data_IF_915301324011
#
_entry.id   IF_915301324011
#
_cell.length_a   1.000
_cell.length_b   1.000
_cell.length_c   1.000
_cell.angle_alpha   90.00
_cell.angle_beta   90.00
_cell.angle_gamma   90.00
#
_symmetry.space_group_name_H-M   'P 1'
#
loop_
_entity.id
_entity.type
_entity.pdbx_description
1 polymer ?
#
# COMPACT_ATOMS: atom_id res chain seq x y z
N UNK A 1 -18.74 -8.42 -0.77
CA UNK A 1 -17.93 -9.47 -1.52
C UNK A 1 -16.91 -8.66 -1.79
N UNK A 2 -15.80 -9.82 -1.43
CA UNK A 2 -14.23 -9.27 -1.18
C UNK A 2 -13.86 -8.40 -2.90
N UNK A 3 -12.90 -7.32 -2.88
CA UNK A 3 -12.57 -6.67 -4.03
C UNK A 3 -12.41 -7.68 -5.21
N UNK A 4 -12.34 -6.88 -6.41
CA UNK A 4 -12.77 -7.55 -7.67
C UNK A 4 -11.34 -7.76 -7.93
N UNK A 5 -9.93 -7.50 -7.66
CA UNK A 5 -8.75 -7.37 -7.59
C UNK A 5 -8.08 -8.80 -6.83
N UNK A 6 -8.34 -9.09 -6.22
CA UNK A 6 -7.92 -10.06 -5.19
C UNK A 6 -8.74 -11.32 -5.56
N UNK A 7 -9.68 -11.29 -6.50
CA UNK A 7 -10.56 -12.42 -7.02
C UNK A 7 -9.61 -12.65 -8.32
N UNK A 8 -9.44 -11.52 -9.70
CA UNK A 8 -8.51 -11.91 -10.52
C UNK A 8 -7.56 -12.32 -10.21
N UNK A 9 -6.63 -11.75 -9.76
CA UNK A 9 -5.11 -12.51 -9.46
C UNK A 9 -5.35 -13.93 -8.87
N UNK A 10 -6.27 -14.29 -7.77
CA UNK A 10 -6.13 -15.67 -7.53
C UNK A 10 -6.83 -16.65 -8.32
N UNK A 11 -7.40 -15.97 -9.51
CA UNK A 11 -8.18 -17.03 -10.23
C UNK A 11 -6.98 -16.87 -11.75
N UNK A 12 -6.20 -15.74 -12.10
CA UNK A 12 -4.85 -15.95 -12.40
C UNK A 12 -3.75 -16.96 -11.87
N UNK A 13 -3.56 -17.04 -10.76
CA UNK A 13 -2.84 -17.48 -10.01
C UNK A 13 -3.04 -19.35 -9.62
N UNK A 14 -4.27 -19.33 -9.99
CA UNK A 14 -4.76 -20.87 -9.54
C UNK A 14 -5.95 -21.58 -10.01
N UNK A 15 -6.00 -20.42 -11.13
CA UNK A 15 -7.08 -20.85 -12.43
C UNK A 15 -5.92 -22.19 -13.27
N UNK A 16 -6.35 -23.39 -13.38
CA UNK A 16 -4.93 -24.30 -14.17
C UNK A 16 -5.15 -23.61 -15.62
N UNK A 17 -5.67 -22.12 -15.76
CA UNK A 17 -4.90 -21.66 -17.25
C UNK A 17 -3.41 -20.90 -17.39
N UNK A 18 -2.48 -22.16 -17.61
CA UNK A 18 -0.99 -22.16 -17.59
C UNK A 18 -0.57 -21.40 -18.86
N UNK A 19 -0.47 -19.52 -18.79
CA UNK A 19 -0.01 -18.87 -19.23
C UNK A 19 1.28 -19.13 -19.58
N UNK A 20 2.02 -20.18 -20.13
CA UNK A 20 3.92 -20.15 -19.96
C UNK A 20 4.07 -21.51 -19.44
N UNK A 21 3.77 -22.56 -20.01
CA UNK A 21 4.18 -24.15 -19.87
C UNK A 21 5.74 -24.17 -19.78
N UNK A 22 6.83 -24.06 -18.20
CA UNK A 22 7.68 -24.83 -18.21
C UNK A 22 7.43 -26.29 -17.60
N UNK A 23 7.16 -27.02 -19.12
CA UNK A 23 7.07 -28.55 -19.36
C UNK A 23 7.89 -29.54 -17.95
N UNK A 24 7.12 -29.38 -17.30
CA UNK A 24 7.50 -30.83 -16.76
C UNK A 24 7.35 -32.01 -17.33
N UNK A 25 7.92 -33.26 -17.12
CA UNK A 25 8.27 -34.30 -18.00
C UNK A 25 7.25 -34.78 -18.77
N UNK A 26 6.43 -34.97 -19.86
CA UNK A 26 5.64 -35.27 -20.57
C UNK A 26 5.43 -37.35 -20.50
N UNK A 27 3.90 -37.41 -19.59
CA UNK A 27 3.86 -39.16 -19.27
C UNK A 27 4.26 -39.55 -20.75
N UNK A 28 4.42 -40.95 -20.54
CA UNK A 28 4.50 -41.65 -21.71
C UNK A 28 3.48 -42.54 -22.28
N UNK A 29 3.48 -42.59 -23.97
CA UNK A 29 2.09 -43.10 -24.16
C UNK A 29 1.29 -44.34 -24.27
N UNK A 30 0.56 -44.61 -22.91
CA UNK A 30 -0.18 -45.70 -22.07
C UNK A 30 -0.57 -45.27 -20.54
N UNK A 31 -0.74 -43.95 -20.37
CA UNK A 31 -1.22 -44.08 -19.38
C UNK A 31 -2.83 -42.93 -19.64
N UNK A 32 -3.82 -43.71 -19.79
CA UNK A 32 -5.30 -42.76 -19.91
C UNK A 32 -5.75 -42.64 -18.45
N UNK A 33 -4.79 -42.02 -17.54
CA UNK A 33 -5.64 -41.25 -16.68
C UNK A 33 -5.15 -39.85 -16.99
N UNK A 34 -5.97 -39.08 -17.60
CA UNK A 34 -5.62 -37.63 -18.03
C UNK A 34 -5.57 -36.37 -17.08
N UNK A 35 -4.45 -36.24 -16.87
CA UNK A 35 -4.18 -34.54 -16.57
C UNK A 35 -5.19 -34.34 -15.19
N UNK A 36 -5.38 -35.24 -14.45
CA UNK A 36 -6.39 -35.01 -12.77
C UNK A 36 -4.81 -34.66 -11.94
N UNK A 37 -5.40 -33.01 -11.47
CA UNK A 37 -4.49 -32.59 -10.87
C UNK A 37 -4.44 -33.53 -9.76
N UNK A 38 -2.98 -34.33 -8.88
CA UNK A 38 -3.20 -35.14 -8.04
C UNK A 38 -3.97 -34.63 -6.95
N UNK A 39 -4.87 -35.58 -6.02
CA UNK A 39 -5.64 -35.28 -5.27
C UNK A 39 -5.55 -34.38 -3.81
N UNK A 40 -4.16 -34.45 -3.71
CA UNK A 40 -3.63 -33.52 -2.46
C UNK A 40 -3.64 -31.91 -2.66
N UNK A 41 -3.59 -31.50 -4.45
CA UNK A 41 -4.03 -30.21 -4.94
C UNK A 41 -5.47 -29.45 -5.08
N UNK A 42 -5.96 -31.08 -5.27
CA UNK A 42 -8.07 -29.98 -5.38
C UNK A 42 -8.19 -30.48 -3.90
N UNK A 43 -7.96 -31.25 -3.27
CA UNK A 43 -8.03 -30.63 -1.53
C UNK A 43 -7.54 -29.40 -0.98
N UNK A 44 -6.45 -29.25 -1.51
CA UNK A 44 -6.14 -27.86 -1.00
C UNK A 44 -6.45 -26.52 -1.43
N UNK A 45 -6.78 -26.74 -3.48
CA UNK A 45 -7.34 -25.01 -3.77
C UNK A 45 -8.76 -25.52 -3.16
N UNK A 46 -9.89 -26.01 -2.56
CA UNK A 46 -11.05 -26.82 -2.38
C UNK A 46 -10.94 -25.74 -0.84
N UNK A 47 -10.17 -26.24 -0.37
CA UNK A 47 -9.61 -25.42 1.20
C UNK A 47 -9.72 -24.27 0.92
N UNK A 48 -8.74 -23.47 -0.22
CA UNK A 48 -7.96 -22.01 -0.31
C UNK A 48 -9.25 -21.74 -0.62
N UNK A 49 -10.35 -21.83 -1.42
CA UNK A 49 -11.59 -21.31 -1.76
C UNK A 49 -12.21 -21.12 -0.72
N UNK A 50 -12.45 -21.53 0.57
CA UNK A 50 -13.18 -21.62 1.25
C UNK A 50 -12.84 -20.47 2.43
N UNK A 51 -11.10 -20.38 2.44
CA UNK A 51 -10.57 -19.57 3.04
C UNK A 51 -10.50 -18.18 2.60
N UNK A 52 -10.61 -18.18 1.37
CA UNK A 52 -10.11 -16.84 0.17
C UNK A 52 -10.71 -15.71 0.78
N UNK A 53 -11.85 -15.31 1.43
CA UNK A 53 -12.40 -14.21 1.77
C UNK A 53 -11.38 -13.69 3.02
N UNK A 54 -11.25 -14.45 3.69
CA UNK A 54 -9.99 -14.26 5.15
C UNK A 54 -8.40 -13.85 4.27
N UNK A 55 -8.29 -13.94 3.81
CA UNK A 55 -6.93 -14.31 3.08
C UNK A 55 -6.73 -12.95 2.34
N UNK A 56 -7.97 -12.83 1.71
CA UNK A 56 -7.82 -11.26 1.17
C UNK A 56 -7.61 -10.37 2.13
N UNK A 57 -8.94 -10.33 3.47
CA UNK A 57 -8.90 -9.51 4.60
C UNK A 57 -7.60 -9.19 5.52
N UNK A 58 -6.36 -10.84 5.32
CA UNK A 58 -5.40 -10.61 6.07
C UNK A 58 -4.43 -9.76 5.53
N UNK A 59 -4.36 -10.13 4.37
CA UNK A 59 -3.67 -8.90 3.22
C UNK A 59 -3.60 -8.00 3.41
N UNK A 60 -4.76 -7.24 2.95
CA UNK A 60 -5.12 -5.80 2.97
C UNK A 60 -4.87 -5.16 4.31
N UNK A 61 -4.81 -6.22 6.03
CA UNK A 61 -4.39 -5.67 6.54
C UNK A 61 -2.91 -5.58 7.12
N UNK A 62 -2.37 -6.59 6.65
CA UNK A 62 -0.62 -6.52 6.62
C UNK A 62 -0.40 -5.29 5.82
N UNK A 63 -0.74 -5.32 4.32
CA UNK A 63 -0.53 -3.70 3.78
C UNK A 63 -0.61 -2.18 4.34
N UNK A 64 -1.85 -2.20 5.19
CA UNK A 64 -2.05 -1.27 5.84
C UNK A 64 -1.44 -0.79 7.26
N UNK A 65 -0.58 -2.25 7.54
CA UNK A 65 0.40 -2.27 8.91
C UNK A 65 1.31 -1.68 8.40
N UNK A 66 1.65 -2.43 6.94
CA UNK A 66 3.00 -2.20 6.90
C UNK A 66 3.24 -0.61 6.37
N UNK A 67 2.42 0.12 5.68
CA UNK A 67 2.07 1.18 5.64
C UNK A 67 2.16 2.61 6.93
N UNK A 68 1.11 2.34 7.62
CA UNK A 68 1.20 3.11 9.20
C UNK A 68 2.98 2.78 9.67
N UNK A 69 3.36 1.78 9.72
CA UNK A 69 4.55 1.76 10.47
C UNK A 69 5.96 2.94 9.02
N UNK A 70 5.58 2.54 7.82
CA UNK A 70 6.55 3.63 6.70
C UNK A 70 6.10 5.12 7.38
N UNK A 71 5.00 5.29 7.68
CA UNK A 71 4.25 6.80 7.84
C UNK A 71 4.72 7.10 9.04
N UNK A 72 4.82 6.45 10.30
CA UNK A 72 5.93 6.14 11.37
C UNK A 72 6.85 6.46 11.74
N UNK A 73 7.88 5.96 10.33
CA UNK A 73 8.66 5.61 10.01
C UNK A 73 9.34 7.46 9.62
N UNK A 74 8.77 8.08 9.11
CA UNK A 74 8.62 9.03 8.57
C UNK A 74 8.76 10.28 9.57
N UNK A 75 7.71 10.31 9.86
CA UNK A 75 7.66 11.41 11.42
C UNK A 75 8.33 11.03 12.26
N UNK A 76 8.83 10.09 13.13
CA UNK A 76 9.93 9.46 13.90
C UNK A 76 11.29 9.80 13.01
N UNK A 77 11.87 9.76 12.24
CA UNK A 77 13.37 10.13 11.80
C UNK A 77 12.82 11.45 11.10
N UNK A 78 12.36 12.39 10.92
CA UNK A 78 12.21 13.91 11.09
C UNK A 78 12.23 14.35 11.94
N UNK A 79 11.66 13.95 13.22
CA UNK A 79 11.42 14.20 14.05
C UNK A 79 12.83 14.17 14.74
N UNK A 80 13.55 13.10 14.89
CA UNK A 80 14.87 12.63 15.39
C UNK A 80 15.85 13.65 14.73
N UNK A 81 16.44 13.53 13.45
CA UNK A 81 16.97 14.41 13.10
C UNK A 81 16.88 15.92 13.34
N UNK A 82 15.87 16.62 12.75
CA UNK A 82 15.81 17.58 12.89
C UNK A 82 16.18 17.99 14.96
N UNK A 83 15.34 17.31 15.73
CA UNK A 83 15.70 17.94 17.16
C UNK A 83 17.19 17.57 17.60
N UNK A 84 17.99 16.40 17.25
CA UNK A 84 18.72 16.10 17.53
C UNK A 84 20.07 16.55 16.89
N UNK A 85 20.22 16.33 15.42
CA UNK A 85 21.03 16.52 14.41
C UNK A 85 21.26 18.05 14.19
N UNK A 86 20.12 18.69 13.87
CA UNK A 86 19.55 19.88 13.47
C UNK A 86 20.02 20.14 11.86
N UNK A 87 20.10 18.85 11.46
CA UNK A 87 20.68 18.69 9.90
C UNK A 87 19.54 19.00 8.96
N UNK A 88 18.94 20.17 8.13
CA UNK A 88 17.48 20.03 7.82
C UNK A 88 17.59 19.06 6.46
N UNK A 89 18.97 19.10 5.54
CA UNK A 89 18.85 18.54 4.10
C UNK A 89 18.71 16.65 4.39
N UNK A 90 19.59 16.71 5.69
CA UNK A 90 19.66 15.08 5.87
C UNK A 90 18.15 14.49 6.44
N UNK A 91 17.51 15.48 7.16
CA UNK A 91 15.96 15.24 7.42
C UNK A 91 15.43 14.97 5.92
N UNK A 92 15.37 16.06 5.23
CA UNK A 92 14.97 15.89 3.59
C UNK A 92 14.73 14.55 3.05
N UNK A 93 16.28 14.46 2.78
CA UNK A 93 16.89 13.52 1.96
C UNK A 93 16.02 11.88 2.87
N UNK A 94 16.11 11.93 4.51
CA UNK A 94 15.64 10.17 5.04
C UNK A 94 14.12 10.49 4.52
N UNK A 95 13.30 11.56 4.20
CA UNK A 95 11.92 11.50 4.37
C UNK A 95 11.75 11.54 3.14
N UNK A 96 12.22 11.99 2.17
CA UNK A 96 12.31 11.63 0.30
C UNK A 96 12.53 10.23 -0.12
N UNK A 97 13.52 9.59 0.89
CA UNK A 97 13.71 8.34 0.27
C UNK A 97 12.69 7.33 1.05
N UNK A 98 12.18 7.59 2.35
CA UNK A 98 10.96 6.55 2.68
C UNK A 98 9.97 6.71 2.17
N UNK A 99 9.36 8.39 1.70
CA UNK A 99 8.39 8.67 0.81
C UNK A 99 7.78 8.08 -0.47
N UNK A 100 9.29 7.88 -1.31
CA UNK A 100 9.42 6.94 -2.62
C UNK A 100 9.23 5.29 -2.15
N UNK A 101 10.15 4.77 -1.21
CA UNK A 101 9.62 3.67 -0.82
C UNK A 101 8.22 3.49 -0.54
N UNK A 102 7.18 4.29 -0.14
CA UNK A 102 6.01 4.17 0.50
C UNK A 102 5.17 4.72 -1.19
N UNK A 103 5.63 5.47 -1.84
CA UNK A 103 5.06 5.25 -3.08
C UNK A 103 4.99 4.26 -4.04
N UNK A 104 6.36 3.74 -4.11
CA UNK A 104 6.61 2.31 -4.92
C UNK A 104 5.48 1.24 -4.40
N UNK A 105 5.49 0.94 -3.00
CA UNK A 105 4.49 -0.04 -2.44
C UNK A 105 3.11 0.52 -2.92
N UNK A 106 2.57 1.35 -3.00
CA UNK A 106 1.47 1.62 -3.18
C UNK A 106 1.11 1.46 -4.98
N UNK A 107 2.50 2.06 -5.63
CA UNK A 107 2.12 1.33 -6.94
C UNK A 107 2.50 -0.05 -7.17
N UNK A 108 3.03 -0.82 -6.33
CA UNK A 108 2.77 -2.80 -6.91
C UNK A 108 1.92 -3.40 -6.41
N UNK A 109 0.96 -2.72 -5.59
CA UNK A 109 -0.13 -3.31 -4.65
C UNK A 109 -1.58 -2.75 -5.23
N UNK A 110 -1.28 -1.70 -4.83
CA UNK A 110 -3.02 -1.03 -4.82
C UNK A 110 -3.01 0.17 -6.00
N UNK A 111 -2.41 0.57 -6.85
CA UNK A 111 -2.68 1.29 -8.17
C UNK A 111 -2.97 0.16 -9.19
N UNK A 112 -4.18 0.34 -9.40
CA UNK A 112 -4.46 -1.03 -10.55
C UNK A 112 -3.79 -0.25 -11.66
N UNK A 113 -3.39 -1.28 -12.89
CA UNK A 113 -3.11 -0.74 -14.01
C UNK A 113 -4.17 -0.44 -15.10
N UNK A 114 -4.25 0.43 -15.85
CA UNK A 114 -5.22 1.39 -16.30
C UNK A 114 -6.50 0.73 -17.06
N UNK A 115 -6.73 -0.68 -16.95
CA UNK A 115 -7.85 -1.11 -17.61
C UNK A 115 -9.07 -1.72 -16.34
N UNK A 116 -8.60 -1.18 -14.69
CA UNK A 116 -9.61 -1.40 -14.11
C UNK A 116 -10.63 -0.92 -14.22
N UNK A 117 -12.19 -1.06 -14.52
CA UNK A 117 -13.19 -0.45 -14.24
C UNK A 117 -13.64 -0.68 -12.92
N UNK A 118 -12.73 -0.17 -11.40
CA UNK A 118 -13.46 -0.03 -10.53
C UNK A 118 -14.17 1.59 -10.17
N UNK A 119 -15.40 1.62 -9.79
CA UNK A 119 -15.44 3.28 -9.54
C UNK A 119 -15.21 3.65 -8.05
N UNK A 120 -14.09 4.45 -8.13
CA UNK A 120 -13.21 5.32 -6.96
C UNK A 120 -13.80 6.43 -6.83
N UNK A 121 -14.26 6.63 -5.23
CA UNK A 121 -14.94 7.69 -4.28
C UNK A 121 -13.81 8.59 -4.11
N UNK A 122 -13.05 8.34 -4.42
CA UNK A 122 -11.98 9.02 -3.91
C UNK A 122 -9.81 9.28 -4.81
N UNK A 123 -10.57 9.16 -6.19
CA UNK A 123 -9.88 9.80 -7.56
C UNK A 123 -8.16 9.96 -6.83
N UNK A 124 -7.03 9.70 -6.99
CA UNK A 124 -5.67 10.03 -6.62
C UNK A 124 -5.27 10.41 -5.28
N UNK A 125 -6.33 10.42 -4.42
CA UNK A 125 -6.04 10.29 -3.19
C UNK A 125 -4.97 9.46 -2.13
N UNK A 126 -4.42 8.21 -2.71
CA UNK A 126 -3.32 7.44 -2.41
C UNK A 126 -2.05 8.33 -2.12
N UNK A 127 -1.93 8.87 -3.20
CA UNK A 127 -0.49 9.74 -3.35
C UNK A 127 -0.74 10.71 -2.19
N UNK A 128 -1.40 11.08 -1.33
CA UNK A 128 -1.50 12.34 -0.24
C UNK A 128 -1.17 11.21 1.22
N UNK A 129 -0.91 9.93 1.09
CA UNK A 129 -0.05 9.92 1.95
C UNK A 129 1.70 10.19 2.24
N UNK A 130 2.30 9.47 0.94
CA UNK A 130 3.55 9.81 1.20
C UNK A 130 3.97 11.05 1.21
N UNK A 131 2.72 12.30 0.68
CA UNK A 131 3.15 13.65 0.04
C UNK A 131 2.79 14.80 1.61
N UNK A 132 2.35 14.30 2.44
CA UNK A 132 1.36 14.47 4.07
C UNK A 132 2.79 14.71 4.74
N UNK A 133 3.99 14.13 4.48
CA UNK A 133 5.27 14.42 4.93
C UNK A 133 5.64 15.49 4.99
N UNK A 134 5.88 15.98 3.48
CA UNK A 134 6.20 17.35 2.90
C UNK A 134 5.77 18.70 4.08
N UNK A 135 4.53 18.84 3.93
CA UNK A 135 4.19 20.06 5.02
C UNK A 135 5.06 20.17 6.28
N UNK A 136 5.00 18.79 6.95
CA UNK A 136 5.28 18.13 7.80
C UNK A 136 6.98 18.79 8.08
N UNK A 137 7.56 18.15 7.27
CA UNK A 137 9.12 18.81 6.93
C UNK A 137 9.11 20.17 6.93
N UNK A 138 8.55 21.30 5.95
CA UNK A 138 8.74 22.53 6.51
C UNK A 138 8.47 22.96 7.98
N UNK A 139 7.14 22.51 8.63
CA UNK A 139 6.58 22.60 9.13
C UNK A 139 8.47 22.82 10.48
N UNK A 140 9.04 21.62 10.94
CA UNK A 140 9.68 21.86 11.46
C UNK A 140 10.98 22.36 10.87
N UNK A 141 11.21 23.03 9.88
CA UNK A 141 12.60 23.69 9.38
C UNK A 141 12.11 25.16 9.69
N UNK A 142 10.37 25.77 9.68
CA UNK A 142 10.29 26.54 10.12
C UNK A 142 10.22 26.78 11.47
N UNK A 143 10.57 25.89 12.58
CA UNK A 143 10.49 26.14 14.07
C UNK A 143 11.92 26.27 14.14
N UNK A 144 12.53 26.39 13.12
CA UNK A 144 13.82 26.53 13.52
C UNK A 144 14.17 27.93 13.28
N UNK A 145 13.98 28.91 13.70
CA UNK A 145 14.15 30.19 14.01
C UNK A 145 14.83 30.82 15.34
N UNK A 146 15.83 31.60 15.40
CA UNK A 146 16.73 32.34 16.12
C UNK A 146 15.81 33.40 16.70
N UNK A 147 14.97 33.69 16.17
CA UNK A 147 14.33 35.35 16.43
C UNK A 147 12.81 34.23 16.96
N UNK A 148 12.49 35.09 17.93
CA UNK A 148 11.01 34.58 18.16
C UNK A 148 9.95 35.61 17.31
N UNK A 149 8.79 34.68 16.72
CA UNK A 149 8.12 34.97 15.26
C UNK A 149 6.73 34.50 15.69
N UNK A 150 5.69 35.58 15.92
CA UNK A 150 4.59 34.72 16.39
C UNK A 150 3.93 34.60 14.92
N UNK A 151 4.24 35.17 14.05
CA UNK A 151 3.51 34.70 12.66
C UNK A 151 4.27 33.41 12.10
N UNK A 152 5.37 32.91 12.19
CA UNK A 152 6.02 32.10 11.92
C UNK A 152 5.43 30.67 12.71
N UNK A 153 5.07 30.91 14.36
CA UNK A 153 4.25 29.86 14.82
C UNK A 153 2.77 29.46 14.97
N UNK A 154 2.10 30.46 14.04
CA UNK A 154 0.62 30.65 13.30
C UNK A 154 1.06 29.66 12.05
N UNK A 155 2.03 30.04 11.40
CA UNK A 155 2.18 29.09 10.05
C UNK A 155 2.57 27.71 10.21
N UNK A 156 3.55 27.05 10.95
CA UNK A 156 3.60 26.00 11.83
C UNK A 156 2.59 24.85 12.26
N UNK A 157 1.59 25.88 12.95
CA UNK A 157 -0.04 25.38 13.44
C UNK A 157 -0.51 24.64 12.18
N UNK A 158 -0.92 25.69 10.98
CA UNK A 158 -1.81 25.98 10.19
C UNK A 158 -0.76 24.57 8.77
N UNK A 159 0.71 24.67 9.03
CA UNK A 159 1.22 23.59 8.10
C UNK A 159 0.66 21.76 8.72
N UNK A 160 0.98 22.02 10.40
CA UNK A 160 0.89 20.79 10.76
C UNK A 160 -0.72 20.02 10.78
N UNK A 161 -1.93 21.09 10.87
CA UNK A 161 -3.04 20.75 10.45
C UNK A 161 -3.33 19.91 9.34
N UNK A 162 -2.53 20.51 8.01
CA UNK A 162 -2.88 20.30 6.64
C UNK A 162 -2.09 18.95 6.36
N UNK A 163 -1.24 18.43 7.41
CA UNK A 163 -0.31 17.32 7.18
C UNK A 163 -1.52 15.95 7.82
N UNK A 164 -1.96 16.83 9.21
CA UNK A 164 -3.24 15.63 9.67
C UNK A 164 -4.62 15.41 8.51
N UNK A 165 -4.71 16.34 7.84
CA UNK A 165 -5.96 16.53 6.75
C UNK A 165 -5.82 15.63 5.54
N UNK A 166 -4.19 15.89 5.47
CA UNK A 166 -3.88 15.17 4.24
C UNK A 166 -3.59 13.30 4.61
N UNK A 167 -3.29 12.98 5.91
CA UNK A 167 -3.31 11.65 6.19
C UNK A 167 -4.59 11.46 6.51
N UNK A 168 -5.35 11.74 6.76
CA UNK A 168 -6.98 11.68 7.22
C UNK A 168 -7.76 11.12 6.34
N UNK A 169 -7.48 12.35 4.62
CA UNK A 169 -8.04 11.66 3.81
C UNK A 169 -7.56 10.18 3.18
N UNK A 170 -6.06 10.36 3.03
CA UNK A 170 -5.27 9.01 2.81
C UNK A 170 -5.92 8.10 3.43
N UNK A 171 -5.99 7.87 4.83
CA UNK A 171 -6.87 6.74 5.75
C UNK A 171 -8.02 6.76 5.12
N UNK A 172 -8.88 7.62 4.96
CA UNK A 172 -10.44 7.57 4.28
C UNK A 172 -9.98 6.47 2.70
N UNK A 173 -9.40 6.82 2.23
CA UNK A 173 -8.92 5.92 0.73
C UNK A 173 -8.45 4.95 0.87
N UNK A 174 -7.50 4.69 1.78
CA UNK A 174 -7.29 3.39 1.90
C UNK A 174 -8.66 2.05 3.02
N UNK A 175 -9.32 2.83 3.58
CA UNK A 175 -10.56 2.00 4.44
C UNK A 175 -11.41 1.83 2.85
N UNK A 176 -11.40 3.10 2.00
CA UNK A 176 -12.19 2.66 0.50
C UNK A 176 -12.06 1.53 -0.06
N UNK A 177 -10.41 0.77 0.47
CA UNK A 177 -9.93 -0.45 -0.48
C UNK A 177 -11.00 -1.80 0.03
N UNK A 178 -11.61 -1.54 1.50
CA UNK A 178 -12.21 -2.55 2.26
C UNK A 178 -13.79 -3.18 1.19
N UNK A 179 -14.06 -1.92 0.88
CA UNK A 179 -15.35 -1.82 0.39
C UNK A 179 -15.40 -2.47 -0.77
N UNK A 180 -16.81 -3.56 -0.44
CA UNK A 180 -17.11 -4.67 -1.31
C UNK A 180 -17.07 -3.88 -2.94
N UNK A 181 -16.72 -4.55 -3.83
CA UNK A 181 -17.09 -3.45 -5.21
C UNK A 181 -18.94 -3.92 -5.89
N UNK A 182 -19.93 -2.82 -5.95
CA UNK A 182 -21.08 -2.92 -6.31
C UNK A 182 -21.08 -3.49 -7.55
N UNK A 183 -21.19 -4.46 -8.10
CA UNK A 183 -21.41 -5.83 -9.43
C UNK A 183 -20.15 -5.61 -10.13
#
# INVERSE_FOLDING_TARGET
>A
RPSSWVREEFREDYSSTVVGSIAGPKPSPGEEEGDQLPEHFAQFAAAQEEFYEHDVYARVALFYGFISFINGLHYYGLGQINIELRAFWVAYATVFVLAVMHALILRFDIIPRKDRKRKEYLPHCEWLGPLAALPAAIATSLDFQVKYSTTSIGVCWTLIIVTYLMQLVYAARMLELIVPDDI
#
